data_IF_265742289099
#
_entry.id   IF_265742289099
#
_cell.length_a   1.000
_cell.length_b   1.000
_cell.length_c   1.000
_cell.angle_alpha   90.00
_cell.angle_beta   90.00
_cell.angle_gamma   90.00
#
_symmetry.space_group_name_H-M   'P 1'
#
loop_
_entity.id
_entity.type
_entity.pdbx_description
1 polymer ?
#
# COMPACT_ATOMS: atom_id res chain seq x y z
N UNK A 1 2.09 17.77 -18.27
CA UNK A 1 1.21 17.09 -18.38
C UNK A 1 0.80 16.73 -19.47
N UNK A 2 1.57 15.70 -20.19
CA UNK A 2 1.85 15.51 -21.46
C UNK A 2 0.53 15.92 -22.56
N UNK A 3 0.23 16.82 -23.41
CA UNK A 3 -1.12 17.20 -24.35
C UNK A 3 -1.67 15.84 -24.83
N UNK A 4 -0.91 14.70 -24.92
CA UNK A 4 -1.31 13.52 -25.72
C UNK A 4 -1.28 12.50 -25.54
N UNK A 5 -1.42 12.59 -24.22
CA UNK A 5 -1.98 11.13 -23.33
C UNK A 5 -3.19 10.58 -23.10
N UNK A 6 -3.72 9.53 -23.51
CA UNK A 6 -5.06 9.25 -23.52
C UNK A 6 -5.66 9.58 -21.96
N UNK A 7 -7.46 9.69 -21.89
CA UNK A 7 -7.46 10.03 -20.27
C UNK A 7 -7.28 8.84 -19.14
N UNK A 8 -6.59 9.07 -18.03
CA UNK A 8 -6.41 8.11 -17.34
C UNK A 8 -6.99 8.16 -15.74
N UNK A 9 -7.52 7.46 -15.01
CA UNK A 9 -7.65 7.56 -13.69
C UNK A 9 -7.25 7.20 -12.89
N UNK A 10 -6.56 7.74 -11.73
CA UNK A 10 -5.71 7.24 -10.78
C UNK A 10 -6.25 6.94 -9.93
N UNK A 11 -6.70 5.34 -9.02
CA UNK A 11 -7.01 5.24 -7.92
C UNK A 11 -5.84 5.07 -6.87
N UNK A 12 -6.13 5.57 -5.82
CA UNK A 12 -5.66 4.84 -4.38
C UNK A 12 -6.09 4.05 -3.86
N UNK A 13 -5.68 3.34 -3.30
CA UNK A 13 -5.98 1.85 -2.54
C UNK A 13 -5.48 1.89 -0.93
N UNK A 14 -6.30 1.94 -0.12
CA UNK A 14 -5.75 1.63 0.92
C UNK A 14 -6.22 0.19 1.24
N UNK A 15 -5.17 -0.78 2.05
CA UNK A 15 -4.83 -1.86 2.34
C UNK A 15 -4.52 -3.01 3.77
N UNK A 16 -4.92 -3.61 4.30
CA UNK A 16 -4.31 -4.40 5.22
C UNK A 16 -3.73 -5.44 4.96
N UNK A 17 -2.40 -5.55 5.16
CA UNK A 17 -1.50 -7.10 5.11
C UNK A 17 -1.08 -7.83 6.57
N UNK A 18 -1.72 -8.36 7.13
CA UNK A 18 -1.96 -9.49 8.13
C UNK A 18 -1.67 -11.04 7.65
N UNK A 19 -1.46 -11.95 8.74
CA UNK A 19 -1.10 -13.19 9.18
C UNK A 19 -0.55 -13.72 8.02
N UNK A 20 0.00 -15.02 7.57
CA UNK A 20 1.21 -15.13 7.27
C UNK A 20 1.57 -14.76 5.86
N UNK A 21 1.03 -13.77 4.92
CA UNK A 21 1.36 -12.82 4.28
C UNK A 21 2.68 -12.09 4.96
N UNK A 22 2.59 -11.60 5.97
CA UNK A 22 3.69 -10.86 6.47
C UNK A 22 5.18 -10.80 6.12
N UNK A 23 5.53 -12.43 6.22
CA UNK A 23 6.65 -12.94 5.67
C UNK A 23 6.94 -12.32 4.03
N UNK A 24 6.26 -12.05 3.32
CA UNK A 24 6.57 -11.74 2.00
C UNK A 24 7.18 -10.58 1.49
N UNK A 25 8.02 -10.58 0.87
CA UNK A 25 9.32 -9.25 1.12
C UNK A 25 8.12 -7.97 -0.17
N UNK A 26 8.74 -6.60 0.04
CA UNK A 26 8.07 -5.39 -0.81
C UNK A 26 7.63 -6.23 -2.09
N UNK A 27 9.24 -6.57 -3.06
CA UNK A 27 9.02 -7.04 -4.27
C UNK A 27 7.79 -8.18 -4.29
N UNK A 28 7.79 -9.35 -3.24
CA UNK A 28 6.70 -10.19 -3.16
C UNK A 28 5.25 -9.54 -3.42
N UNK A 29 5.31 -8.68 -2.74
CA UNK A 29 3.54 -7.55 -2.56
C UNK A 29 3.81 -7.38 -3.62
N UNK A 30 4.59 -6.60 -4.20
CA UNK A 30 4.02 -5.68 -5.53
C UNK A 30 3.79 -6.89 -6.71
N UNK A 31 4.19 -8.13 -6.74
CA UNK A 31 4.40 -8.94 -7.99
C UNK A 31 2.74 -9.67 -6.91
N UNK A 32 2.40 -9.76 -6.23
CA UNK A 32 0.68 -10.22 -5.69
C UNK A 32 -0.12 -9.00 -6.57
N UNK A 33 0.27 -7.94 -6.17
CA UNK A 33 -0.33 -6.97 -6.82
C UNK A 33 -0.65 -6.77 -8.40
N UNK A 34 0.77 -6.87 -8.64
CA UNK A 34 0.08 -7.28 -10.45
C UNK A 34 -0.32 -8.31 -10.79
N UNK A 35 0.02 -9.52 -10.01
CA UNK A 35 -0.98 -10.65 -10.44
C UNK A 35 -2.38 -10.86 -10.60
N UNK A 36 -2.82 -10.30 -9.10
CA UNK A 36 -4.30 -10.10 -8.56
C UNK A 36 -4.81 -9.17 -9.44
N UNK A 37 -4.43 -7.73 -9.78
CA UNK A 37 -4.69 -6.84 -11.04
C UNK A 37 -4.64 -7.26 -12.52
N UNK A 38 -3.72 -8.14 -12.96
CA UNK A 38 -4.17 -9.09 -14.16
C UNK A 38 -5.41 -9.87 -13.75
N UNK A 39 -5.71 -10.74 -12.75
CA UNK A 39 -6.93 -11.63 -12.81
C UNK A 39 -8.04 -10.86 -12.79
N UNK A 40 -8.18 -9.66 -12.49
CA UNK A 40 -9.54 -8.81 -12.78
C UNK A 40 -9.92 -8.29 -13.72
N UNK A 41 -9.05 -8.45 -14.82
CA UNK A 41 -9.35 -7.75 -16.36
C UNK A 41 -9.64 -6.49 -16.62
N UNK A 42 -9.31 -6.00 -15.30
CA UNK A 42 -9.59 -4.12 -15.53
C UNK A 42 -8.38 -3.88 -16.33
N UNK A 43 -8.59 -2.21 -16.70
CA UNK A 43 -7.94 -1.67 -18.00
C UNK A 43 -6.54 -1.04 -17.20
N UNK A 44 -5.80 -1.46 -16.49
CA UNK A 44 -4.79 -1.32 -15.80
C UNK A 44 -3.77 -0.43 -16.77
N UNK A 45 -3.70 0.47 -16.70
CA UNK A 45 -2.35 1.14 -17.23
C UNK A 45 -1.11 0.35 -17.19
N UNK A 46 0.03 0.22 -18.37
CA UNK A 46 1.61 -0.26 -18.60
C UNK A 46 2.30 0.30 -18.92
N UNK A 47 3.19 0.77 -17.82
CA UNK A 47 4.64 1.18 -18.41
C UNK A 47 4.86 1.29 -19.86
N UNK A 48 5.59 1.95 -20.38
CA UNK A 48 6.48 2.44 -22.02
C UNK A 48 7.60 1.24 -22.19
N UNK A 49 8.05 0.64 -23.19
CA UNK A 49 9.01 -0.34 -23.48
C UNK A 49 9.03 -1.74 -24.00
N UNK A 50 10.02 -2.14 -23.60
CA UNK A 50 9.94 -3.78 -24.54
C UNK A 50 9.34 -4.79 -23.28
N UNK A 51 9.09 -4.23 -22.67
CA UNK A 51 8.54 -5.28 -20.79
C UNK A 51 7.66 -4.57 -19.74
N UNK A 52 6.45 -4.31 -21.05
CA UNK A 52 5.48 -3.54 -20.41
C UNK A 52 4.88 -4.21 -18.53
N UNK A 53 4.72 -3.02 -17.56
CA UNK A 53 4.20 -3.84 -16.48
C UNK A 53 3.55 -2.93 -15.98
N UNK A 54 2.12 -3.55 -14.90
CA UNK A 54 1.17 -2.60 -14.75
C UNK A 54 1.84 -1.39 -14.03
N UNK A 55 1.32 0.13 -14.11
CA UNK A 55 1.59 1.35 -13.56
C UNK A 55 1.04 1.17 -11.79
N UNK A 56 1.95 0.85 -11.18
CA UNK A 56 1.41 0.80 -9.48
C UNK A 56 2.79 1.96 -9.25
N UNK A 57 2.32 2.63 -8.22
CA UNK A 57 3.13 3.53 -7.55
C UNK A 57 3.27 2.90 -6.01
N UNK A 58 3.78 2.88 -5.28
CA UNK A 58 3.76 1.95 -3.70
C UNK A 58 4.57 3.21 -3.20
N UNK A 59 3.74 2.80 -1.27
CA UNK A 59 4.02 3.94 -0.42
C UNK A 59 6.03 3.32 -0.50
N UNK A 60 5.85 3.79 1.42
CA UNK A 60 6.90 3.01 2.32
C UNK A 60 6.35 1.75 2.40
N UNK A 61 7.62 1.32 2.36
CA UNK A 61 7.80 -0.58 2.29
C UNK A 61 7.63 -0.86 3.70
N UNK A 62 6.75 -1.23 4.02
CA UNK A 62 6.74 -2.29 5.13
C UNK A 62 7.28 -3.63 5.15
N UNK A 63 8.22 -3.50 6.29
CA UNK A 63 9.39 -4.59 7.13
C UNK A 63 8.92 -5.65 6.76
N UNK A 64 9.29 -6.49 6.59
CA UNK A 64 9.32 -7.81 6.82
C UNK A 64 9.12 -8.52 7.69
N UNK A 65 7.91 -9.27 8.18
CA UNK A 65 7.16 -9.60 9.44
C UNK A 65 6.56 -9.39 10.24
N UNK A 66 5.96 -7.71 9.54
CA UNK A 66 5.35 -6.87 9.60
C UNK A 66 3.92 -6.69 9.54
N UNK A 67 2.91 -6.45 10.10
CA UNK A 67 1.56 -6.18 9.52
C UNK A 67 1.08 -4.98 9.68
N UNK A 68 -0.01 -4.61 9.37
CA UNK A 68 -0.15 -3.19 9.07
C UNK A 68 -1.80 -3.46 8.22
N UNK A 69 -2.66 -2.35 8.84
CA UNK A 69 -3.76 -1.80 9.00
C UNK A 69 -4.15 -1.30 7.56
N UNK A 70 -2.93 -0.42 7.41
CA UNK A 70 -2.96 0.68 6.19
C UNK A 70 -2.19 1.43 5.71
N UNK A 71 -1.72 0.08 4.64
CA UNK A 71 -1.28 0.24 3.12
C UNK A 71 -1.24 1.06 2.67
N UNK A 72 -1.08 1.51 1.04
CA UNK A 72 -1.30 2.51 0.26
C UNK A 72 -0.54 2.09 -1.30
N UNK A 73 -1.74 2.07 -2.11
CA UNK A 73 -1.22 1.72 -3.53
C UNK A 73 -2.03 2.55 -4.53
N UNK A 74 -1.31 3.57 -5.25
CA UNK A 74 -1.68 4.33 -6.54
C UNK A 74 -1.68 3.11 -7.84
N UNK A 75 -3.11 2.88 -8.48
CA UNK A 75 -2.95 2.19 -9.88
C UNK A 75 -3.40 3.23 -10.75
N UNK A 76 -2.64 3.14 -11.90
CA UNK A 76 -3.05 3.99 -12.72
C UNK A 76 -4.24 3.07 -13.91
N UNK A 77 -4.86 3.65 -14.62
CA UNK A 77 -6.02 3.20 -15.70
C UNK A 77 -5.85 3.90 -16.49
N UNK A 78 -6.23 3.17 -18.09
CA UNK A 78 -6.32 3.47 -19.07
C UNK A 78 -7.07 4.25 -19.89
N UNK A 79 -8.60 4.50 -18.65
CA UNK A 79 -9.63 5.14 -19.43
C UNK A 79 -10.03 5.89 -17.86
N UNK A 80 -10.65 7.24 -18.30
CA UNK A 80 -11.10 8.15 -17.23
C UNK A 80 -12.04 7.22 -16.36
N UNK A 81 -13.55 6.84 -16.85
CA UNK A 81 -14.49 6.17 -16.18
C UNK A 81 -14.38 4.78 -15.59
N UNK A 82 -12.92 4.52 -14.64
CA UNK A 82 -12.80 3.45 -14.36
C UNK A 82 -13.37 3.96 -12.57
N UNK A 83 -14.83 3.14 -12.20
CA UNK A 83 -15.47 3.69 -11.02
C UNK A 83 -14.78 2.68 -9.79
N UNK A 84 -14.82 3.38 -8.86
CA UNK A 84 -13.67 2.98 -7.43
C UNK A 84 -14.58 1.25 -7.12
N UNK A 85 -15.86 1.49 -6.87
CA UNK A 85 -16.83 0.45 -6.11
C UNK A 85 -16.31 -1.08 -7.51
N UNK A 86 -16.09 -0.70 -8.97
CA UNK A 86 -15.73 -2.35 -9.50
C UNK A 86 -14.38 -2.24 -9.44
N UNK A 87 -13.32 -1.54 -9.64
CA UNK A 87 -12.44 -2.02 -8.59
C UNK A 87 -12.55 -2.46 -7.24
N UNK A 88 -13.08 -2.50 -6.69
CA UNK A 88 -13.22 -2.86 -5.17
C UNK A 88 -14.03 -4.65 -5.15
N UNK A 89 -14.97 -4.72 -5.95
CA UNK A 89 -15.61 -5.70 -6.25
C UNK A 89 -14.80 -6.08 -7.15
N UNK A 90 -14.17 -6.50 -8.29
CA UNK A 90 -13.05 -6.93 -8.81
C UNK A 90 -11.69 -7.64 -8.04
N UNK A 91 -11.51 -6.60 -6.67
CA UNK A 91 -10.39 -7.44 -5.89
C UNK A 91 -10.67 -8.59 -4.87
N UNK A 92 -11.95 -8.42 -4.61
CA UNK A 92 -12.61 -9.07 -3.28
C UNK A 92 -12.11 -10.70 -4.05
N UNK A 93 -12.10 -11.24 -5.03
CA UNK A 93 -12.03 -12.40 -5.44
C UNK A 93 -10.95 -13.01 -5.25
N UNK A 94 -9.62 -11.73 -5.70
CA UNK A 94 -8.57 -12.02 -6.61
C UNK A 94 -7.72 -12.04 -5.37
N UNK A 95 -7.45 -11.43 -4.33
CA UNK A 95 -6.32 -10.63 -3.72
C UNK A 95 -6.24 -12.05 -2.47
N UNK A 96 -5.05 -12.42 -2.06
CA UNK A 96 -4.94 -13.57 -1.25
C UNK A 96 -4.85 -13.61 0.10
N UNK A 97 -5.54 -14.44 0.74
CA UNK A 97 -5.56 -14.19 2.41
C UNK A 97 -4.75 -13.28 3.37
N UNK A 98 -5.12 -12.68 4.05
CA UNK A 98 -3.92 -11.34 4.93
C UNK A 98 -3.82 -10.06 3.72
N UNK A 99 -4.67 -10.23 2.74
CA UNK A 99 -4.60 -8.92 1.94
C UNK A 99 -6.27 -8.45 1.57
N UNK A 100 -6.21 -7.46 2.17
CA UNK A 100 -7.58 -7.07 2.05
C UNK A 100 -7.89 -5.32 1.78
N UNK A 101 -8.33 -4.85 0.48
CA UNK A 101 -8.73 -3.54 0.67
C UNK A 101 -9.75 -2.54 0.96
N UNK A 102 -9.23 -1.82 2.42
CA UNK A 102 -9.97 -1.16 3.46
C UNK A 102 -10.96 0.39 3.01
N UNK A 103 -10.39 0.22 1.98
CA UNK A 103 -10.58 1.86 1.02
C UNK A 103 -10.33 2.32 -0.28
N UNK A 104 -10.80 3.14 -1.06
CA UNK A 104 -10.00 3.47 -2.55
C UNK A 104 -10.80 5.12 -2.68
N UNK A 105 -9.90 5.72 -3.34
CA UNK A 105 -10.16 7.04 -3.95
C UNK A 105 -9.83 7.48 -5.32
N UNK A 106 -10.37 8.51 -6.03
CA UNK A 106 -9.79 8.66 -7.35
C UNK A 106 -8.90 9.82 -6.97
N UNK A 107 -7.63 9.92 -7.37
CA UNK A 107 -6.85 10.95 -6.91
C UNK A 107 -6.94 12.07 -8.37
N UNK A 108 -7.07 13.33 -7.57
CA UNK A 108 -7.12 14.44 -9.06
C UNK A 108 -5.35 14.39 -9.43
N UNK A 109 -5.37 14.94 -10.69
CA UNK A 109 -4.28 15.24 -11.37
C UNK A 109 -3.11 16.21 -10.62
N UNK A 110 -1.93 15.95 -10.31
CA UNK A 110 -0.96 16.86 -9.33
C UNK A 110 -1.53 16.34 -8.18
N UNK A 111 -1.46 15.37 -7.59
CA UNK A 111 -2.15 14.83 -5.92
C UNK A 111 -0.22 14.35 -5.86
N UNK A 112 0.02 14.91 -4.87
CA UNK A 112 1.57 14.33 -4.37
C UNK A 112 2.00 12.98 -4.47
N UNK A 113 3.16 12.59 -4.55
CA UNK A 113 3.30 10.85 -5.00
C UNK A 113 2.80 10.33 -3.01
N UNK A 114 3.00 9.13 -2.92
CA UNK A 114 2.52 8.15 -1.68
C UNK A 114 3.82 8.38 -0.68
N UNK A 115 4.95 8.54 -1.24
CA UNK A 115 6.15 8.79 -0.18
C UNK A 115 5.78 9.83 0.01
N UNK A 116 5.66 11.21 -0.19
CA UNK A 116 5.52 12.34 0.18
C UNK A 116 4.26 12.45 0.96
N UNK A 117 3.20 11.84 0.82
CA UNK A 117 1.55 11.88 1.33
C UNK A 117 2.05 11.25 2.81
N UNK A 118 2.75 10.36 2.81
CA UNK A 118 2.85 9.45 4.72
C UNK A 118 3.90 10.91 5.41
N UNK A 119 3.15 11.58 6.43
CA UNK A 119 3.67 11.93 7.36
C UNK A 119 4.20 11.34 9.26
N UNK A 120 3.31 10.50 9.30
CA UNK A 120 3.39 9.71 10.15
C UNK A 120 2.87 8.22 10.31
N UNK A 121 3.56 7.52 11.07
CA UNK A 121 2.72 6.05 11.06
C UNK A 121 2.56 6.07 12.56
N UNK A 122 1.44 4.91 12.94
CA UNK A 122 1.71 4.55 14.51
C UNK A 122 1.79 2.86 14.31
N UNK A 123 2.73 2.40 15.38
CA UNK A 123 2.92 1.16 15.60
C UNK A 123 2.32 1.26 17.16
N UNK A 124 2.06 -0.54 17.09
CA UNK A 124 0.98 -0.81 18.08
C UNK A 124 2.32 -2.13 18.08
N UNK A 125 2.94 -2.80 19.58
CA UNK A 125 3.86 -3.16 20.08
C UNK A 125 3.48 -4.27 21.24
N UNK A 126 3.14 -5.44 21.07
CA UNK A 126 3.24 -6.09 21.79
C UNK A 126 4.14 -7.06 22.31
N UNK A 127 4.18 -6.63 23.70
CA UNK A 127 5.73 -7.00 24.53
C UNK A 127 5.30 -7.91 25.54
N UNK A 128 6.24 -9.61 25.37
CA UNK A 128 5.78 -10.96 25.76
C UNK A 128 6.64 -10.52 27.47
N UNK A 129 6.15 -10.86 28.36
CA UNK A 129 7.22 -11.25 29.37
C UNK A 129 8.13 -9.83 30.17
N UNK A 130 7.10 -8.72 29.93
CA UNK A 130 7.56 -7.36 30.27
C UNK A 130 6.11 -7.31 31.31
N UNK A 131 7.17 -6.12 32.55
CA UNK A 131 5.90 -5.68 33.77
C UNK A 131 5.72 -3.99 32.85
N UNK A 132 4.42 -3.70 33.48
CA UNK A 132 4.05 -1.79 33.36
C UNK A 132 5.33 -1.45 33.40
N UNK A 133 5.41 -1.76 34.88
CA UNK A 133 6.94 -0.91 35.23
C UNK A 133 7.99 -0.63 34.80
N UNK A 134 9.12 -2.16 33.97
CA UNK A 134 9.84 -2.45 33.15
C UNK A 134 9.61 -1.38 32.03
N UNK A 135 8.27 -1.11 31.56
CA UNK A 135 7.75 -0.97 29.79
C UNK A 135 7.81 0.74 30.09
N UNK A 136 7.36 1.40 31.34
CA UNK A 136 6.99 2.57 31.66
C UNK A 136 8.92 3.54 31.97
N UNK A 137 9.73 2.80 32.37
CA UNK A 137 11.27 2.93 32.97
C UNK A 137 11.90 3.08 31.19
N UNK A 138 11.48 2.28 30.30
CA UNK A 138 12.21 2.42 29.05
C UNK A 138 11.82 3.39 28.01
N UNK A 139 9.90 3.35 28.05
CA UNK A 139 9.50 4.82 27.69
C UNK A 139 10.26 6.04 27.91
N UNK A 140 10.23 6.64 28.92
CA UNK A 140 10.54 7.48 29.36
C UNK A 140 12.10 7.83 29.13
N UNK A 141 12.99 6.08 29.39
CA UNK A 141 14.35 6.51 28.97
C UNK A 141 14.47 6.68 27.40
N UNK A 142 13.71 6.35 26.47
CA UNK A 142 13.26 6.52 24.94
C UNK A 142 13.16 7.82 24.66
N UNK A 143 12.29 8.38 25.65
CA UNK A 143 11.56 9.49 25.19
C UNK A 143 12.10 10.80 25.74
N UNK A 144 13.54 10.67 26.96
CA UNK A 144 14.26 11.18 27.02
C UNK A 144 15.54 11.68 26.35
N UNK A 145 16.00 10.47 25.37
CA UNK A 145 17.27 9.96 25.26
C UNK A 145 17.52 11.40 23.56
N UNK A 146 18.02 12.13 24.05
CA UNK A 146 18.78 12.96 22.44
C UNK A 146 19.19 12.40 21.62
N UNK A 147 19.18 11.24 21.48
CA UNK A 147 19.02 10.32 20.05
C UNK A 147 18.68 9.04 20.06
N UNK A 148 18.36 8.60 19.42
CA UNK A 148 18.23 6.84 19.15
C UNK A 148 19.56 6.28 19.14
N UNK A 149 20.12 5.56 19.32
CA UNK A 149 20.78 4.92 18.83
C UNK A 149 20.81 3.22 18.92
#
# INVERSE_FOLDING_TARGET
MNPNEAPRTRIRLRYSKAGRIRFTSHRDVARIWERSLRRTGLPVAQTEGFSPRAKLHFGLALATGYESDAEYLDVDFKRADVEVNRVLEALVSVLPDGIAVTGASVLKPGTISLQQAVTSCDWDIELVDVTADDLARWVDRVCGAATLM
#
